data_IF_910925797335
#
_entry.id   IF_910925797335
#
_cell.length_a   1.000
_cell.length_b   1.000
_cell.length_c   1.000
_cell.angle_alpha   90.00
_cell.angle_beta   90.00
_cell.angle_gamma   90.00
#
_symmetry.space_group_name_H-M   'P 1'
#
loop_
_entity.id
_entity.type
_entity.pdbx_description
1 polymer ?
#
# COMPACT_ATOMS: atom_id res chain seq x y z
N UNK A 1 -13.96 0.50 -40.00
CA UNK A 1 -12.44 1.12 -39.16
C UNK A 1 -12.38 0.66 -37.67
N UNK A 2 -11.83 -0.51 -37.46
CA UNK A 2 -11.13 -1.42 -36.21
C UNK A 2 -10.45 -0.21 -35.59
N UNK A 3 -10.44 0.53 -34.50
CA UNK A 3 -9.49 1.17 -33.26
C UNK A 3 -9.26 0.43 -32.97
N UNK A 4 -7.85 -0.20 -33.09
CA UNK A 4 -7.09 -1.23 -32.13
C UNK A 4 -6.70 -0.33 -31.07
N UNK A 5 -7.05 -0.96 -30.04
CA UNK A 5 -6.86 -0.17 -28.72
C UNK A 5 -5.47 -0.37 -28.61
N UNK A 6 -4.61 0.86 -28.81
CA UNK A 6 -3.43 0.68 -28.42
C UNK A 6 -3.20 0.85 -27.06
N UNK A 7 -2.11 -0.52 -26.45
CA UNK A 7 -2.06 -0.60 -24.63
C UNK A 7 -1.61 0.94 -24.25
N UNK A 8 -2.03 1.64 -23.56
CA UNK A 8 -0.84 2.54 -23.24
C UNK A 8 0.58 1.81 -22.75
N UNK A 9 1.45 2.38 -23.40
CA UNK A 9 2.76 2.18 -22.92
C UNK A 9 3.79 2.89 -22.04
N UNK A 10 2.74 3.55 -21.16
CA UNK A 10 3.84 4.38 -19.94
C UNK A 10 4.29 3.12 -19.35
N UNK A 11 6.01 3.88 -19.46
CA UNK A 11 6.91 2.93 -19.31
C UNK A 11 7.09 3.05 -17.39
N UNK A 12 6.38 3.93 -17.16
CA UNK A 12 6.24 4.13 -15.77
C UNK A 12 6.41 2.93 -14.49
N UNK A 13 6.66 2.53 -14.18
CA UNK A 13 6.98 1.14 -13.29
C UNK A 13 6.25 1.98 -12.05
N UNK A 14 5.16 0.59 -11.59
CA UNK A 14 3.89 0.81 -10.39
C UNK A 14 4.93 1.21 -9.03
N UNK A 15 4.29 2.54 -8.67
CA UNK A 15 5.38 2.43 -7.06
C UNK A 15 5.30 1.53 -6.38
N UNK A 16 6.81 0.88 -5.56
CA UNK A 16 6.68 -0.25 -4.48
C UNK A 16 6.24 0.13 -3.70
N UNK A 17 6.06 -0.96 -2.56
CA UNK A 17 5.20 -1.15 -1.17
C UNK A 17 5.79 0.07 -0.05
N UNK A 18 7.29 -0.42 -0.78
CA UNK A 18 7.95 0.15 0.23
C UNK A 18 9.12 1.17 0.09
N UNK A 19 8.63 1.79 -1.04
CA UNK A 19 9.31 2.61 -1.66
C UNK A 19 9.89 3.91 -0.71
N UNK A 20 11.11 4.06 -0.30
CA UNK A 20 11.47 5.28 0.89
C UNK A 20 10.78 6.34 1.09
N UNK A 21 10.10 6.69 -0.32
CA UNK A 21 9.03 7.94 -0.45
C UNK A 21 7.93 7.67 0.15
N UNK A 22 7.54 6.46 0.47
CA UNK A 22 6.24 6.21 0.35
C UNK A 22 5.90 6.15 2.25
N UNK A 23 7.52 5.50 2.43
CA UNK A 23 7.59 5.15 3.63
C UNK A 23 7.93 6.69 4.97
N UNK A 24 8.30 6.92 3.91
CA UNK A 24 8.93 8.41 4.77
C UNK A 24 7.65 9.71 4.91
N UNK A 25 6.70 9.84 3.48
CA UNK A 25 5.03 10.02 3.69
C UNK A 25 4.12 9.13 4.75
N UNK A 26 4.57 8.29 4.75
CA UNK A 26 3.50 7.54 6.16
C UNK A 26 3.78 7.71 7.67
N UNK A 27 4.94 7.60 7.35
CA UNK A 27 6.51 8.22 8.78
C UNK A 27 5.46 9.56 9.45
N UNK A 28 5.66 11.07 8.30
CA UNK A 28 5.32 12.19 8.38
C UNK A 28 3.55 11.92 9.21
N UNK A 29 2.92 11.24 8.39
CA UNK A 29 1.35 11.17 8.67
C UNK A 29 1.37 10.74 10.26
N UNK A 30 2.20 9.77 10.28
CA UNK A 30 2.20 9.13 11.82
C UNK A 30 2.76 9.75 12.74
N UNK A 31 3.73 10.68 12.52
CA UNK A 31 4.74 12.08 13.48
C UNK A 31 3.40 12.81 13.57
N UNK A 32 2.41 13.19 12.46
CA UNK A 32 1.69 14.95 12.87
C UNK A 32 0.51 13.70 14.10
N UNK A 33 0.21 13.07 14.03
CA UNK A 33 -0.63 12.33 15.12
C UNK A 33 -0.49 12.30 16.26
N UNK A 34 0.76 12.35 16.54
CA UNK A 34 1.80 11.84 17.85
C UNK A 34 1.88 13.71 18.01
N UNK A 35 1.32 15.03 17.60
CA UNK A 35 1.34 15.86 17.90
C UNK A 35 0.51 16.18 19.09
N UNK A 36 -0.61 15.62 19.10
CA UNK A 36 -1.35 15.82 20.99
C UNK A 36 -0.36 15.10 22.16
N UNK A 37 0.11 14.50 21.74
CA UNK A 37 0.49 13.44 22.81
C UNK A 37 2.02 14.67 23.26
N UNK A 38 3.47 14.91 22.29
CA UNK A 38 4.77 15.35 22.09
C UNK A 38 4.58 16.63 20.98
N UNK A 39 4.82 17.85 21.18
CA UNK A 39 5.04 18.59 19.86
C UNK A 39 5.63 18.69 19.34
N UNK A 40 7.04 17.97 19.47
CA UNK A 40 8.47 17.50 18.79
C UNK A 40 8.21 16.19 18.38
N UNK A 41 6.66 15.39 18.15
CA UNK A 41 6.45 14.45 17.03
C UNK A 41 7.07 14.50 15.44
N UNK A 42 7.07 15.98 15.22
CA UNK A 42 7.16 16.11 14.13
C UNK A 42 8.56 16.44 13.30
N UNK A 43 9.74 16.62 14.35
CA UNK A 43 10.84 16.65 14.22
C UNK A 43 11.34 15.68 13.16
N UNK A 44 12.41 16.60 12.69
CA UNK A 44 13.36 15.18 11.44
C UNK A 44 13.60 13.93 12.32
N UNK A 45 14.34 13.95 13.94
CA UNK A 45 14.44 12.96 14.09
C UNK A 45 13.18 11.73 14.73
N UNK A 46 12.42 12.52 14.81
CA UNK A 46 11.17 11.76 14.90
C UNK A 46 10.65 11.07 13.59
N UNK A 47 10.93 11.67 12.70
CA UNK A 47 10.06 10.93 11.16
C UNK A 47 11.22 10.21 10.28
N UNK A 48 12.42 10.15 11.06
CA UNK A 48 13.45 9.23 10.61
C UNK A 48 13.46 7.64 11.32
N UNK A 49 13.34 7.92 12.77
CA UNK A 49 12.89 6.78 13.22
C UNK A 49 11.82 5.73 12.92
N UNK A 50 10.80 6.61 12.83
CA UNK A 50 9.36 5.89 12.26
C UNK A 50 10.02 5.30 11.09
N UNK A 51 10.42 6.28 9.79
CA UNK A 51 10.51 6.01 8.65
C UNK A 51 11.55 4.47 8.67
N UNK A 52 12.43 3.82 9.75
CA UNK A 52 13.09 3.06 9.71
C UNK A 52 12.65 1.71 10.31
N UNK A 53 11.47 1.86 11.01
CA UNK A 53 10.25 1.18 11.21
C UNK A 53 9.19 0.60 10.39
N UNK A 54 8.66 1.57 9.79
CA UNK A 54 7.35 1.39 8.73
C UNK A 54 7.86 0.58 7.97
N UNK A 55 7.42 -0.90 8.26
CA UNK A 55 7.86 -2.30 7.03
C UNK A 55 6.09 -2.64 7.49
N UNK A 56 6.42 -4.28 6.37
CA UNK A 56 5.01 -5.13 6.65
C UNK A 56 4.04 -5.39 8.18
N UNK A 57 4.85 -5.63 8.71
CA UNK A 57 4.11 -5.89 10.21
C UNK A 57 4.50 -4.65 11.42
N UNK A 58 3.12 -4.07 11.93
CA UNK A 58 3.69 -3.41 12.73
C UNK A 58 2.76 -3.54 14.09
N UNK A 59 3.17 -3.47 15.51
CA UNK A 59 2.56 -3.47 16.65
C UNK A 59 3.16 -1.98 17.13
N UNK A 60 2.11 -0.99 17.95
CA UNK A 60 2.53 -0.24 18.24
C UNK A 60 3.47 0.19 19.15
N UNK A 61 3.94 -1.30 20.09
CA UNK A 61 5.14 -1.35 20.69
C UNK A 61 6.33 -1.46 20.37
N UNK A 62 6.48 -2.19 19.13
CA UNK A 62 7.73 -1.86 18.58
C UNK A 62 7.67 -0.68 17.83
N UNK A 63 7.01 -0.29 17.29
CA UNK A 63 7.17 1.21 16.67
C UNK A 63 7.79 2.86 18.24
N UNK A 64 6.92 2.29 19.15
CA UNK A 64 7.38 3.06 20.57
C UNK A 64 9.03 2.91 20.87
N UNK A 65 8.99 1.51 21.08
CA UNK A 65 10.28 0.96 20.99
C UNK A 65 11.47 1.66 19.83
N UNK A 66 11.39 1.91 19.23
CA UNK A 66 12.27 2.33 18.50
C UNK A 66 12.39 4.00 18.34
N UNK A 67 11.23 4.70 18.56
CA UNK A 67 11.21 6.09 19.21
C UNK A 67 11.98 6.50 20.44
N UNK A 68 11.86 5.61 21.19
CA UNK A 68 12.96 5.04 22.52
C UNK A 68 14.42 4.95 22.51
N UNK A 69 14.87 4.44 21.63
CA UNK A 69 16.08 4.27 21.12
C UNK A 69 16.42 5.56 20.56
N UNK A 70 15.82 5.80 19.14
CA UNK A 70 16.30 6.90 18.58
C UNK A 70 16.04 8.28 18.96
N UNK A 71 14.98 8.68 19.15
CA UNK A 71 14.08 10.12 19.55
C UNK A 71 14.15 10.59 21.08
N UNK A 72 14.95 9.54 21.66
CA UNK A 72 14.92 9.79 23.41
C UNK A 72 13.71 10.25 24.01
N UNK A 73 12.88 9.33 23.24
CA UNK A 73 11.20 9.49 23.75
C UNK A 73 11.17 8.40 24.76
N UNK A 74 10.27 8.63 26.06
CA UNK A 74 9.71 7.67 26.77
C UNK A 74 8.60 7.18 26.72
N UNK A 75 7.64 6.34 25.63
CA UNK A 75 6.45 5.67 25.31
C UNK A 75 5.97 5.41 26.44
N UNK A 76 4.66 5.52 26.34
CA UNK A 76 3.54 5.31 27.54
C UNK A 76 2.73 4.47 26.49
N UNK A 77 1.26 4.05 27.05
CA UNK A 77 0.52 3.08 26.62
C UNK A 77 -0.73 4.39 25.87
N UNK A 78 -0.25 4.81 25.86
CA UNK A 78 -0.83 6.07 24.96
C UNK A 78 -0.50 6.70 23.37
N UNK A 79 1.14 6.64 23.63
CA UNK A 79 1.74 6.09 22.50
C UNK A 79 1.66 5.17 21.68
N UNK A 80 1.03 4.29 22.20
CA UNK A 80 1.61 2.62 21.74
C UNK A 80 0.34 3.22 21.00
N UNK A 81 -0.75 2.95 21.95
CA UNK A 81 -2.19 3.13 21.04
C UNK A 81 -2.23 4.08 19.72
N UNK A 82 -1.68 4.89 19.64
CA UNK A 82 -1.49 6.24 18.77
C UNK A 82 -1.00 5.15 17.60
N UNK A 83 0.26 4.71 17.88
CA UNK A 83 1.32 4.25 16.64
C UNK A 83 0.73 2.75 16.55
N UNK A 84 -0.33 2.11 17.17
CA UNK A 84 -1.19 0.74 16.43
C UNK A 84 -1.72 0.68 15.14
N UNK A 85 -2.21 2.20 15.36
CA UNK A 85 -2.84 2.73 13.61
C UNK A 85 -1.64 3.06 12.33
N UNK A 86 -0.47 2.58 12.99
CA UNK A 86 0.36 3.29 11.92
C UNK A 86 0.47 2.56 10.78
N UNK A 87 -0.12 1.26 10.65
CA UNK A 87 0.17 0.66 9.64
C UNK A 87 -1.49 1.22 8.59
N UNK A 88 -2.42 1.24 9.27
CA UNK A 88 -3.20 2.44 8.02
C UNK A 88 -3.02 3.58 7.30
N UNK A 89 -1.66 4.51 8.19
CA UNK A 89 -1.03 5.54 7.17
C UNK A 89 -0.79 4.79 5.99
N UNK A 90 0.31 3.82 6.33
CA UNK A 90 1.37 3.17 4.93
C UNK A 90 0.18 3.03 4.05
N UNK A 91 -0.86 1.79 4.16
CA UNK A 91 -1.53 1.48 3.24
C UNK A 91 -2.29 2.78 2.74
N UNK A 92 -2.80 3.43 3.31
CA UNK A 92 -3.93 4.83 2.30
C UNK A 92 -2.10 5.32 1.59
N UNK A 93 -1.20 6.15 2.18
CA UNK A 93 -0.14 6.58 1.33
C UNK A 93 -0.30 5.41 0.19
N UNK A 94 0.23 3.90 0.04
CA UNK A 94 0.15 3.21 -0.79
C UNK A 94 -0.91 3.43 -1.88
N UNK A 95 -2.15 3.53 -1.20
CA UNK A 95 -3.06 3.31 -1.87
C UNK A 95 -3.21 4.30 -3.04
N UNK A 96 -2.98 5.98 -2.19
CA UNK A 96 -2.84 7.08 -3.08
C UNK A 96 -1.50 7.32 -3.69
N UNK A 97 -0.66 6.58 -3.77
CA UNK A 97 0.38 6.68 -4.90
C UNK A 97 0.00 5.43 -5.65
N UNK A 98 -0.94 4.54 -5.69
CA UNK A 98 -1.19 3.49 -6.71
C UNK A 98 -2.43 4.59 -7.69
N UNK A 99 -3.61 5.29 -7.16
CA UNK A 99 -3.99 5.71 -7.71
C UNK A 99 -3.46 7.26 -8.55
N UNK A 100 -2.56 7.41 -8.22
CA UNK A 100 -1.85 8.40 -8.49
C UNK A 100 -0.86 8.28 -10.04
N UNK A 101 -0.54 6.56 -9.95
CA UNK A 101 0.20 5.94 -11.07
C UNK A 101 -0.93 5.98 -12.17
N UNK A 102 -2.07 4.86 -11.48
CA UNK A 102 -2.87 4.81 -12.42
C UNK A 102 -3.60 5.91 -13.46
N UNK A 103 -3.70 6.89 -13.28
CA UNK A 103 -4.10 8.62 -13.49
C UNK A 103 -3.27 8.76 -14.50
N UNK A 104 -1.63 8.86 -13.80
CA UNK A 104 -0.28 9.41 -14.94
C UNK A 104 -0.38 8.36 -16.49
N UNK A 105 -0.63 7.04 -16.00
CA UNK A 105 -0.40 6.14 -17.24
C UNK A 105 -1.61 5.56 -18.05
N UNK A 106 -2.69 5.79 -17.09
CA UNK A 106 -3.99 5.78 -17.87
C UNK A 106 -3.98 4.39 -18.30
N UNK A 107 -4.74 3.44 -16.86
CA UNK A 107 -4.85 2.04 -16.96
C UNK A 107 -6.44 1.99 -17.92
N UNK A 108 -6.75 0.82 -18.84
CA UNK A 108 -7.67 0.58 -19.20
C UNK A 108 -7.53 -1.26 -18.61
N UNK A 109 -8.30 -1.89 -18.30
CA UNK A 109 -8.78 -3.19 -18.03
C UNK A 109 -8.52 -3.89 -19.15
N UNK A 110 -7.49 -5.02 -18.67
CA UNK A 110 -7.66 -6.06 -20.12
C UNK A 110 -8.55 -6.90 -20.21
N UNK A 111 -8.89 -7.52 -18.99
CA UNK A 111 -9.83 -8.38 -18.67
C UNK A 111 -11.29 -7.99 -18.16
N UNK A 112 -12.30 -8.84 -18.45
CA UNK A 112 -13.64 -8.35 -17.88
C UNK A 112 -14.05 -9.19 -16.51
N UNK A 113 -14.72 -8.61 -15.57
CA UNK A 113 -15.69 -9.47 -15.01
C UNK A 113 -16.27 -10.89 -15.31
N UNK A 114 -15.60 -11.96 -15.11
CA UNK A 114 -16.12 -13.38 -15.48
C UNK A 114 -15.04 -14.81 -16.13
N UNK A 115 -13.88 -13.61 -16.65
CA UNK A 115 -12.60 -14.03 -17.01
C UNK A 115 -12.42 -14.94 -16.61
N UNK A 116 -11.55 -15.78 -16.89
CA UNK A 116 -10.66 -16.46 -16.29
C UNK A 116 -9.51 -16.07 -16.59
N UNK A 117 -8.22 -16.00 -15.24
CA UNK A 117 -7.29 -15.42 -15.44
C UNK A 117 -6.32 -16.46 -14.60
N UNK A 118 -5.27 -16.06 -15.20
CA UNK A 118 -3.92 -17.56 -14.49
C UNK A 118 -2.86 -16.04 -13.76
N UNK A 119 -2.73 -16.66 -12.48
CA UNK A 119 -1.65 -15.98 -11.63
C UNK A 119 -0.85 -16.91 -10.92
N UNK A 120 0.27 -16.12 -10.07
CA UNK A 120 0.96 -17.15 -9.35
C UNK A 120 0.19 -17.78 -8.61
N UNK A 121 -0.71 -17.72 -7.82
CA UNK A 121 -1.53 -18.41 -6.46
C UNK A 121 -2.47 -19.65 -7.21
N UNK A 122 -2.76 -19.20 -8.72
CA UNK A 122 -3.56 -20.04 -9.35
C UNK A 122 -4.47 -19.14 -10.54
N UNK A 123 -5.39 -20.56 -11.03
CA UNK A 123 -6.36 -19.55 -11.81
C UNK A 123 -7.65 -19.34 -11.49
N UNK A 124 -8.21 -18.40 -11.93
CA UNK A 124 -9.49 -18.14 -11.25
C UNK A 124 -10.95 -17.18 -12.02
N UNK A 125 -11.88 -17.17 -11.86
CA UNK A 125 -12.23 -15.84 -12.61
C UNK A 125 -12.24 -14.28 -11.80
N UNK A 126 -12.14 -13.44 -12.93
CA UNK A 126 -12.11 -12.31 -12.00
C UNK A 126 -13.91 -11.50 -11.41
N UNK A 127 -13.85 -11.81 -9.95
CA UNK A 127 -14.87 -11.61 -9.71
C UNK A 127 -14.91 -9.90 -9.94
N UNK A 128 -13.72 -8.94 -9.85
CA UNK A 128 -14.02 -7.53 -9.41
C UNK A 128 -12.77 -6.92 -10.43
N UNK A 129 -12.93 -5.68 -10.73
CA UNK A 129 -12.15 -4.71 -11.29
C UNK A 129 -11.98 -3.68 -10.87
N UNK A 130 -10.71 -3.70 -10.32
CA UNK A 130 -10.40 -1.71 -9.49
C UNK A 130 -9.67 -1.53 -10.52
N UNK A 131 -10.29 -0.79 -11.16
CA UNK A 131 -9.78 0.65 -12.31
C UNK A 131 -8.82 1.56 -11.56
N UNK A 132 -9.39 2.19 -10.39
CA UNK A 132 -8.61 3.19 -9.65
C UNK A 132 -7.32 2.92 -9.15
N UNK A 133 -6.98 1.80 -9.17
CA UNK A 133 -6.13 1.16 -8.42
C UNK A 133 -5.25 0.13 -9.31
N UNK A 134 -5.78 -0.34 -10.59
CA UNK A 134 -5.23 -1.22 -11.75
C UNK A 134 -5.17 -2.51 -11.14
N UNK A 135 -6.00 -2.94 -10.15
CA UNK A 135 -6.12 -4.88 -9.59
C UNK A 135 -7.63 -5.53 -9.97
N UNK A 136 -6.98 -6.63 -9.84
CA UNK A 136 -8.52 -7.54 -10.26
C UNK A 136 -8.24 -8.58 -8.77
N UNK A 137 -9.74 -9.07 -8.26
CA UNK A 137 -9.76 -9.69 -6.88
C UNK A 137 -10.10 -10.69 -8.10
N UNK A 138 -9.57 -11.47 -8.05
CA UNK A 138 -9.85 -13.22 -8.27
C UNK A 138 -10.39 -14.25 -7.29
N UNK A 139 -11.05 -14.65 -7.74
CA UNK A 139 -11.66 -15.94 -6.84
C UNK A 139 -10.78 -17.18 -7.26
N UNK A 140 -10.40 -17.75 -6.56
CA UNK A 140 -9.44 -18.66 -6.36
C UNK A 140 -9.89 -19.93 -5.73
N UNK A 141 -10.14 -21.14 -6.17
CA UNK A 141 -10.70 -22.04 -5.69
C UNK A 141 -9.94 -22.39 -4.01
N UNK A 142 -9.28 -22.67 -4.05
CA UNK A 142 -7.93 -22.86 -3.02
C UNK A 142 -8.20 -22.14 -1.70
N UNK A 143 -8.59 -20.73 -1.91
CA UNK A 143 -8.61 -19.78 -0.90
C UNK A 143 -10.14 -20.53 -0.15
N UNK A 144 -10.85 -20.54 -0.32
CA UNK A 144 -12.05 -21.25 0.34
C UNK A 144 -13.34 -20.26 0.90
N UNK A 145 -12.99 -18.92 0.82
CA UNK A 145 -13.63 -17.92 1.25
C UNK A 145 -13.39 -16.19 1.06
N UNK A 146 -12.73 -16.15 -0.07
CA UNK A 146 -11.84 -14.63 -0.34
C UNK A 146 -10.96 -15.00 -1.51
N UNK A 147 -11.83 -13.73 -2.79
CA UNK A 147 -10.90 -13.24 -3.55
C UNK A 147 -9.78 -12.68 -3.38
N UNK A 148 -8.55 -13.16 -4.24
CA UNK A 148 -7.50 -12.72 -4.23
C UNK A 148 -7.05 -11.60 -5.05
N UNK A 149 -6.49 -10.49 -4.35
CA UNK A 149 -6.14 -9.31 -4.92
C UNK A 149 -5.00 -9.26 -5.94
N UNK A 150 -5.11 -8.88 -7.11
CA UNK A 150 -3.74 -9.11 -8.41
C UNK A 150 -3.60 -8.23 -8.99
N UNK A 151 -2.34 -7.26 -9.15
CA UNK A 151 -1.88 -6.45 -9.83
C UNK A 151 -2.23 -6.78 -11.35
N UNK A 152 -2.54 -5.70 -12.49
CA UNK A 152 -3.27 -5.70 -13.29
C UNK A 152 -1.66 -6.69 -14.31
N UNK A 153 -0.75 -6.04 -13.96
CA UNK A 153 0.83 -6.65 -14.86
C UNK A 153 0.94 -7.44 -14.67
N UNK A 154 0.36 -8.84 -12.97
CA UNK A 154 0.73 -9.92 -12.85
C UNK A 154 -0.16 -11.29 -13.53
N UNK A 155 -1.31 -10.70 -14.47
CA UNK A 155 -2.42 -11.91 -14.51
C UNK A 155 -1.96 -11.84 -16.21
N UNK A 156 -1.61 -13.06 -16.07
CA UNK A 156 -1.82 -13.97 -17.48
C UNK A 156 -3.09 -14.27 -18.19
N UNK A 157 -3.32 -14.14 -19.42
CA UNK A 157 -4.85 -14.66 -19.99
C UNK A 157 -5.04 -16.28 -20.19
N UNK A 158 -5.23 -17.11 -19.80
CA UNK A 158 -5.57 -18.55 -19.95
C UNK A 158 -6.09 -18.95 -21.83
#
# INVERSE_FOLDING_TARGET
MSIEAMAPTSTMPRPRPYAPETVRLAAERIAAECVGWDPTSRSEHWIDALSGCVSDWHDGYRLARQLEIHSSVIPDSNLVEILDGAYHHLDAVREEADKAWVRIVGFTPAHAVGDVVTMRHGTGPVHMVDEERARYVVDVERTGNGGIYANAEDLIAS
#
